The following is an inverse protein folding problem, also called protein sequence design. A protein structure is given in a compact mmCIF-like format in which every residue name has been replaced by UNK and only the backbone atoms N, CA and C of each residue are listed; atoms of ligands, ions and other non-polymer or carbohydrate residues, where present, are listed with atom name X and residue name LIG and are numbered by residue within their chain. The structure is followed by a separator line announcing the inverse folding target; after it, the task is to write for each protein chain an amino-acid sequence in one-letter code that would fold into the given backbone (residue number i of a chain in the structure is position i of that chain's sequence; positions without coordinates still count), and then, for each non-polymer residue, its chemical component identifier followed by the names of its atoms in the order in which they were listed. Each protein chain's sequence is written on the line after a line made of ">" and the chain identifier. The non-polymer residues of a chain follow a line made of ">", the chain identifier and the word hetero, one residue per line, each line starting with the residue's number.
data_IF_217654889817
#
_entry.id   IF_217654889817
#
_cell.length_a   1.000
_cell.length_b   1.000
_cell.length_c   1.000
_cell.angle_alpha   90.00
_cell.angle_beta   90.00
_cell.angle_gamma   90.00
#
_symmetry.space_group_name_H-M   'P 1'
#
loop_
_entity.id
_entity.type
_entity.pdbx_description
1 polymer ?
#
# COMPACT_ATOMS: atom_id res chain seq x y z
N UNK A 1 -9.57 -4.60 -23.69
CA UNK A 1 -9.34 -3.91 -22.56
C UNK A 1 -8.97 -4.54 -21.14
N UNK A 2 -8.90 -3.79 -20.26
CA UNK A 2 -8.31 -3.98 -19.08
C UNK A 2 -9.58 -3.97 -18.30
N UNK A 3 -9.98 -5.18 -17.04
CA UNK A 3 -10.85 -5.12 -16.02
C UNK A 3 -10.05 -5.39 -15.24
N UNK A 4 -11.16 -4.79 -13.96
CA UNK A 4 -10.43 -4.91 -12.65
C UNK A 4 -11.36 -4.40 -11.89
N UNK A 5 -10.24 -4.84 -10.46
CA UNK A 5 -10.70 -3.81 -9.22
C UNK A 5 -10.30 -3.36 -9.01
N UNK A 6 -10.42 -1.90 -8.03
CA UNK A 6 -10.06 -1.06 -7.66
C UNK A 6 -10.64 -0.40 -6.66
N UNK A 7 -9.50 -0.21 -5.58
CA UNK A 7 -10.55 0.40 -4.50
C UNK A 7 -9.51 1.57 -3.69
N UNK A 8 -10.02 2.67 -3.06
CA UNK A 8 -8.89 3.21 -2.47
C UNK A 8 -9.07 3.38 -0.70
N UNK A 9 -7.95 3.54 -0.16
CA UNK A 9 -7.93 3.35 1.47
C UNK A 9 -8.10 4.58 1.46
N UNK A 10 -8.95 4.92 2.56
CA UNK A 10 -9.50 6.24 3.62
C UNK A 10 -8.23 6.64 3.73
N UNK A 11 -7.63 5.58 4.68
CA UNK A 11 -6.13 5.94 5.51
C UNK A 11 -4.97 6.03 4.71
N UNK A 12 -4.35 7.13 4.86
CA UNK A 12 -3.09 7.58 3.89
C UNK A 12 -2.04 8.36 4.78
N UNK A 13 -1.47 9.15 3.90
CA UNK A 13 -0.79 10.41 4.60
C UNK A 13 -0.56 10.83 5.68
N UNK A 14 -1.54 11.62 5.66
CA UNK A 14 -2.19 12.24 6.86
C UNK A 14 -2.49 11.45 8.47
N UNK A 15 -3.07 10.21 8.22
CA UNK A 15 -3.34 9.15 9.21
C UNK A 15 -1.90 8.85 9.55
N UNK A 16 -0.61 8.31 8.59
CA UNK A 16 0.62 8.06 9.10
C UNK A 16 1.23 9.31 9.84
N UNK A 17 1.31 10.38 9.53
CA UNK A 17 1.65 11.85 10.07
C UNK A 17 0.97 11.77 11.57
N UNK A 18 -0.06 12.22 11.87
CA UNK A 18 -0.93 12.49 12.63
C UNK A 18 -0.33 11.19 14.20
N UNK A 19 -0.63 10.08 13.59
CA UNK A 19 -0.57 8.42 14.14
C UNK A 19 1.17 8.80 15.41
N UNK A 20 2.09 9.09 14.21
CA UNK A 20 3.67 9.11 14.17
C UNK A 20 3.94 10.13 15.55
N UNK A 21 3.10 11.23 15.18
CA UNK A 21 3.33 12.46 15.61
C UNK A 21 3.07 12.25 17.47
N UNK A 22 1.84 11.48 17.52
CA UNK A 22 1.54 11.38 18.80
C UNK A 22 2.23 10.45 19.41
N UNK A 23 2.99 9.68 18.59
CA UNK A 23 3.77 9.14 19.82
C UNK A 23 5.13 9.11 20.14
N UNK A 24 5.76 10.19 19.05
CA UNK A 24 6.81 10.69 19.92
C UNK A 24 6.56 11.87 20.31
N UNK A 25 5.11 12.40 20.35
CA UNK A 25 4.97 14.06 21.02
C UNK A 25 5.51 15.34 20.02
N UNK A 26 5.26 14.53 19.11
CA UNK A 26 5.84 15.90 18.21
C UNK A 26 4.36 16.35 16.98
N UNK A 27 4.58 17.00 16.20
CA UNK A 27 3.55 17.62 15.44
C UNK A 27 3.83 16.91 13.74
N UNK A 28 2.35 17.02 13.35
CA UNK A 28 2.12 16.26 12.07
C UNK A 28 3.09 16.94 11.03
N UNK A 29 2.89 18.47 11.04
CA UNK A 29 3.81 19.09 9.54
C UNK A 29 5.22 18.37 10.30
N UNK A 30 5.82 18.01 11.34
CA UNK A 30 6.95 17.46 11.50
C UNK A 30 7.58 16.33 11.07
N UNK A 31 6.20 15.51 10.59
CA UNK A 31 6.40 14.01 10.34
C UNK A 31 6.06 14.18 9.15
N UNK A 32 5.24 14.96 8.05
CA UNK A 32 5.31 15.46 6.72
C UNK A 32 6.87 15.83 6.18
N UNK A 33 7.60 16.84 6.67
CA UNK A 33 8.32 17.04 6.79
C UNK A 33 9.80 15.89 6.34
N UNK A 34 9.60 14.97 7.74
CA UNK A 34 10.39 14.22 7.55
C UNK A 34 10.60 12.94 6.36
N UNK A 35 9.12 12.84 5.96
CA UNK A 35 8.83 12.10 4.86
C UNK A 35 9.25 12.76 3.97
N UNK A 36 9.21 13.82 3.83
CA UNK A 36 9.90 14.95 2.45
C UNK A 36 11.62 14.81 2.40
N UNK A 37 12.22 15.00 3.28
CA UNK A 37 13.55 14.60 3.11
C UNK A 37 13.67 12.68 2.74
N UNK A 38 13.27 12.18 2.94
CA UNK A 38 13.25 10.99 2.57
C UNK A 38 13.85 9.74 3.76
N UNK A 39 13.43 8.66 3.54
CA UNK A 39 13.69 7.90 4.45
C UNK A 39 13.19 6.18 4.08
N UNK A 40 13.78 5.41 4.78
CA UNK A 40 13.25 4.49 4.29
C UNK A 40 12.74 3.60 5.42
N UNK A 41 11.71 3.37 5.16
CA UNK A 41 10.77 2.63 6.06
C UNK A 41 11.45 1.00 7.00
N UNK A 42 12.12 0.33 6.16
CA UNK A 42 12.61 -0.79 6.59
C UNK A 42 14.14 -0.53 7.01
N UNK A 43 14.56 0.70 7.68
CA UNK A 43 15.85 1.21 7.98
C UNK A 43 15.70 2.46 8.38
N UNK A 44 14.44 2.17 9.50
CA UNK A 44 14.34 3.80 10.19
C UNK A 44 15.64 4.34 11.02
N UNK A 45 15.73 5.47 11.53
CA UNK A 45 17.13 6.01 11.94
C UNK A 45 16.36 7.15 13.08
N UNK A 46 16.15 6.81 14.19
CA UNK A 46 16.13 7.32 15.19
C UNK A 46 14.23 7.19 15.68
N UNK A 47 14.08 7.67 16.45
CA UNK A 47 12.48 7.37 17.06
C UNK A 47 11.74 7.91 16.52
N UNK A 48 11.80 9.12 15.64
CA UNK A 48 10.84 9.84 14.67
C UNK A 48 10.52 9.04 13.44
N UNK A 49 11.67 8.51 13.03
CA UNK A 49 11.72 7.62 11.88
C UNK A 49 11.11 6.41 11.88
N UNK A 50 11.60 5.72 13.30
CA UNK A 50 10.74 4.26 13.72
C UNK A 50 9.23 4.15 13.94
N UNK A 51 9.03 5.90 14.57
CA UNK A 51 7.07 5.65 14.98
C UNK A 51 6.88 5.83 12.76
N UNK A 52 7.45 6.47 12.16
CA UNK A 52 6.34 6.62 10.49
C UNK A 52 6.58 5.31 10.26
N UNK A 53 7.96 4.67 10.50
CA UNK A 53 7.78 3.01 10.07
C UNK A 53 7.06 2.30 10.51
N UNK A 54 6.46 2.51 11.64
CA UNK A 54 5.44 1.80 12.29
C UNK A 54 4.36 2.09 11.88
N UNK A 55 3.85 3.39 11.55
CA UNK A 55 2.56 3.61 11.18
C UNK A 55 2.84 3.47 9.62
N UNK A 56 3.04 3.22 8.85
CA UNK A 56 3.57 2.63 7.57
C UNK A 56 3.11 1.11 7.71
N UNK A 57 4.18 0.56 7.98
CA UNK A 57 3.89 -0.82 8.61
C UNK A 57 2.42 -1.37 8.81
N UNK A 58 1.67 -0.63 9.43
CA UNK A 58 0.69 -1.05 9.71
C UNK A 58 -0.63 -0.44 8.98
N UNK A 59 -0.18 0.36 7.86
CA UNK A 59 -1.11 0.49 6.95
C UNK A 59 -0.52 -0.37 6.30
N UNK A 60 -0.19 -0.79 5.50
CA UNK A 60 0.35 -1.91 4.67
C UNK A 60 -0.23 -3.03 5.22
N UNK A 61 -0.49 -3.60 6.37
CA UNK A 61 -0.65 -4.61 6.48
C UNK A 61 -2.12 -4.59 6.67
N UNK A 62 -2.83 -3.59 6.85
CA UNK A 62 -4.31 -3.14 6.74
C UNK A 62 -4.74 -3.24 5.57
N UNK A 63 -3.87 -2.68 4.59
CA UNK A 63 -4.28 -2.52 3.41
C UNK A 63 -4.64 -3.82 1.90
N UNK A 64 -3.49 -4.39 2.96
CA UNK A 64 -3.64 -5.99 2.47
C UNK A 64 -4.77 -6.67 3.04
N UNK A 65 -5.42 -6.49 3.87
CA UNK A 65 -5.94 -7.90 4.55
C UNK A 65 -7.22 -7.13 3.89
N UNK A 66 -7.35 -5.62 3.98
CA UNK A 66 -9.05 -5.03 3.58
C UNK A 66 -9.28 -5.59 1.71
N UNK A 67 -7.94 -5.67 1.17
CA UNK A 67 -7.64 -6.23 -0.28
C UNK A 67 -8.33 -7.39 -0.60
N UNK A 68 -8.00 -8.20 0.66
CA UNK A 68 -8.03 -9.79 1.15
C UNK A 68 -9.49 -9.98 1.01
N UNK A 69 -10.17 -8.91 1.70
CA UNK A 69 -11.27 -9.30 2.21
C UNK A 69 -12.39 -8.86 1.10
N UNK A 70 -11.95 -7.86 0.15
CA UNK A 70 -12.54 -7.31 -0.50
C UNK A 70 -12.64 -8.58 -1.80
N UNK A 71 -11.75 -8.85 -2.12
CA UNK A 71 -11.52 -9.83 -3.42
C UNK A 71 -12.81 -11.34 -2.72
N UNK A 72 -12.39 -12.09 -1.39
CA UNK A 72 -13.38 -12.83 -0.40
C UNK A 72 -14.77 -11.98 -1.31
N UNK A 73 -15.27 -11.74 -1.03
CA UNK A 73 -16.20 -10.98 -1.06
C UNK A 73 -16.82 -11.37 -2.78
N UNK A 74 -16.38 -10.54 -3.65
CA UNK A 74 -16.29 -11.07 -4.60
C UNK A 74 -16.19 -11.96 -5.91
N UNK A 75 -15.12 -13.05 -5.33
CA UNK A 75 -14.37 -14.12 -5.82
C UNK A 75 -15.51 -14.90 -6.65
N UNK A 76 -16.69 -15.22 -6.11
CA UNK A 76 -17.30 -15.61 -6.93
C UNK A 76 -18.22 -15.13 -8.33
N UNK A 77 -17.91 -13.92 -8.66
CA UNK A 77 -18.34 -13.12 -9.55
C UNK A 77 -17.67 -12.94 -10.62
N UNK A 78 -16.66 -13.14 -10.64
CA UNK A 78 -15.22 -12.65 -11.26
C UNK A 78 -14.90 -14.57 -11.71
N UNK A 79 -14.66 -14.82 -13.00
CA UNK A 79 -14.00 -15.79 -13.13
C UNK A 79 -12.31 -15.59 -13.58
N UNK A 80 -11.24 -15.83 -12.83
CA UNK A 80 -10.12 -14.60 -13.08
C UNK A 80 -9.15 -16.50 -13.47
N UNK A 81 -8.65 -16.59 -14.36
CA UNK A 81 -8.55 -17.75 -15.02
C UNK A 81 -6.77 -17.88 -15.17
N UNK A 82 -6.10 -16.93 -14.25
CA UNK A 82 -4.91 -17.05 -14.64
C UNK A 82 -4.49 -15.59 -13.50
N UNK A 83 -3.12 -15.91 -12.23
CA UNK A 83 -2.51 -15.26 -11.99
C UNK A 83 -2.75 -13.47 -12.36
N UNK A 84 -3.58 -12.61 -11.44
CA UNK A 84 -3.56 -11.33 -12.19
C UNK A 84 -2.51 -10.56 -11.44
N UNK A 85 -1.68 -9.18 -11.84
CA UNK A 85 -0.52 -8.07 -10.92
C UNK A 85 -1.45 -7.12 -9.84
N UNK A 86 -0.92 -7.15 -8.68
CA UNK A 86 -1.29 -5.82 -7.79
C UNK A 86 -0.90 -4.81 -7.90
N UNK A 87 -1.42 -3.45 -8.58
CA UNK A 87 -0.57 -2.50 -8.95
C UNK A 87 -0.99 -1.42 -7.61
N UNK A 88 -0.33 -0.72 -7.18
CA UNK A 88 0.20 0.45 -6.09
C UNK A 88 0.18 1.43 -6.38
N UNK A 89 -0.41 2.66 -6.08
CA UNK A 89 -0.06 3.74 -6.78
C UNK A 89 -0.81 4.85 -5.54
N UNK A 90 -0.39 6.07 -5.50
CA UNK A 90 -0.72 7.43 -4.82
C UNK A 90 0.50 7.64 -4.40
N UNK A 91 0.62 8.98 -3.48
CA UNK A 91 2.23 9.69 -2.99
C UNK A 91 2.51 8.74 -1.77
N UNK A 92 1.78 7.81 -1.19
CA UNK A 92 2.08 7.03 0.15
C UNK A 92 2.41 6.42 -0.24
N UNK A 93 2.50 5.84 -1.85
CA UNK A 93 3.52 4.40 -2.09
C UNK A 93 4.70 4.82 -2.48
N UNK A 94 4.80 6.20 -2.64
CA UNK A 94 6.06 6.50 -2.96
C UNK A 94 7.76 6.48 -1.97
N UNK A 95 7.14 6.38 -0.48
CA UNK A 95 8.00 5.92 0.31
C UNK A 95 9.10 5.41 0.14
N UNK A 96 10.42 5.44 0.43
CA UNK A 96 11.52 4.64 0.27
C UNK A 96 11.19 3.44 1.04
N UNK A 97 11.50 2.25 0.57
CA UNK A 97 10.98 0.67 1.49
C UNK A 97 9.73 0.58 1.02
N UNK A 98 8.57 1.57 0.83
CA UNK A 98 7.31 0.93 0.55
C UNK A 98 6.76 -0.40 -0.07
N UNK A 99 7.81 -0.26 -1.28
CA UNK A 99 6.94 -1.11 -2.44
C UNK A 99 7.17 -2.72 -1.72
N UNK A 100 8.73 -2.65 -1.15
CA UNK A 100 9.42 -3.73 -0.79
C UNK A 100 9.10 -4.04 0.36
N UNK A 101 8.55 -3.75 1.43
CA UNK A 101 7.74 -4.39 2.87
C UNK A 101 6.27 -4.65 2.15
N UNK A 102 5.92 -3.64 1.62
CA UNK A 102 4.52 -4.84 0.68
C UNK A 102 4.53 -5.70 0.43
N UNK A 103 5.55 -5.90 -0.54
CA UNK A 103 5.70 -7.26 -1.33
C UNK A 103 6.04 -8.67 -0.04
N UNK A 104 7.00 -8.34 0.55
CA UNK A 104 7.35 -8.76 1.59
C UNK A 104 6.28 -9.06 2.57
N UNK A 105 4.83 -8.64 3.01
CA UNK A 105 3.86 -8.53 4.02
C UNK A 105 2.89 -9.45 2.95
N UNK A 106 2.45 -9.13 1.63
CA UNK A 106 1.68 -9.88 1.02
C UNK A 106 2.17 -11.09 0.63
N UNK A 107 3.48 -11.64 0.50
CA UNK A 107 4.30 -12.98 0.49
C UNK A 107 3.93 -13.81 1.80
N UNK A 108 3.54 -13.07 3.14
CA UNK A 108 3.24 -13.18 4.02
C UNK A 108 2.16 -14.40 4.14
N UNK A 109 1.23 -13.10 3.78
CA UNK A 109 -0.02 -13.66 3.60
C UNK A 109 -0.93 -14.26 2.21
N UNK A 110 0.09 -15.16 1.22
CA UNK A 110 0.09 -15.42 0.31
C UNK A 110 -1.05 -16.67 -0.11
N UNK A 111 -0.95 -17.59 0.81
CA UNK A 111 -1.60 -18.87 1.00
C UNK A 111 -3.44 -18.30 1.38
N UNK A 112 -3.34 -17.58 2.14
CA UNK A 112 -4.84 -16.89 2.62
C UNK A 112 -5.03 -16.02 1.95
N UNK A 113 -4.42 -15.86 0.76
CA UNK A 113 -5.19 -14.80 0.03
C UNK A 113 -6.46 -14.91 -1.05
N UNK A 114 -7.10 -14.45 -1.22
CA UNK A 114 -8.62 -15.55 -2.14
C UNK A 114 -8.35 -15.51 -3.49
N UNK A 115 -7.53 -14.66 -3.99
CA UNK A 115 -7.27 -14.86 -5.74
C UNK A 115 -5.54 -15.08 -5.44
N UNK A 116 -5.31 -15.49 -7.46
CA UNK A 116 -3.71 -15.67 -7.58
C UNK A 116 -3.14 -14.58 -8.09
N UNK A 117 -1.93 -14.14 -7.37
CA UNK A 117 -1.71 -12.86 -7.67
C UNK A 117 0.07 -13.05 -8.16
N UNK A 118 0.67 -12.66 -9.25
CA UNK A 118 1.28 -12.83 -10.24
C UNK A 118 2.18 -11.73 -10.06
N UNK A 119 1.82 -11.02 -9.41
CA UNK A 119 3.42 -10.07 -8.68
C UNK A 119 2.26 -8.72 -8.08
N UNK A 120 3.08 -7.66 -7.67
CA UNK A 120 2.91 -6.56 -6.54
C UNK A 120 4.23 -5.67 -7.30
N UNK A 121 3.41 -4.69 -8.01
CA UNK A 121 4.33 -3.61 -8.49
C UNK A 121 3.54 -2.21 -8.23
N UNK A 122 4.57 -1.13 -8.32
CA UNK A 122 3.69 0.22 -8.09
C UNK A 122 3.68 0.32 -10.10
N UNK A 123 2.82 1.45 -9.93
CA UNK A 123 2.37 1.69 -10.87
C UNK A 123 2.99 3.04 -12.02
N UNK A 124 3.24 2.74 -13.34
CA UNK A 124 4.11 3.34 -13.93
C UNK A 124 4.14 5.06 -13.72
N UNK A 125 2.87 5.68 -13.12
CA UNK A 125 2.77 6.97 -13.09
C UNK A 125 1.86 7.25 -11.56
N UNK A 126 2.23 6.55 -10.11
CA UNK A 126 2.08 6.98 -9.00
C UNK A 126 1.11 8.30 -8.96
N UNK A 127 2.12 9.11 -9.31
CA UNK A 127 1.63 10.45 -8.77
C UNK A 127 0.36 11.16 -9.63
N UNK A 128 0.01 10.28 -11.02
CA UNK A 128 -1.38 10.89 -11.44
C UNK A 128 -2.87 10.16 -10.80
N UNK A 129 -2.57 8.87 -10.13
CA UNK A 129 -3.27 8.39 -9.35
C UNK A 129 -4.48 9.01 -8.55
N UNK A 130 -3.50 9.34 -6.87
CA UNK A 130 -4.10 9.20 -5.68
C UNK A 130 -2.91 10.26 -4.85
N UNK A 131 -3.23 11.56 -4.89
CA UNK A 131 -2.00 12.57 -4.14
C UNK A 131 -1.38 12.25 -3.14
N UNK A 132 -2.15 12.34 -2.32
CA UNK A 132 -1.69 11.68 -0.74
C UNK A 132 -2.59 10.58 -0.37
N UNK A 133 -3.27 9.86 -1.20
CA UNK A 133 -3.76 8.12 -0.58
C UNK A 133 -2.89 7.10 -0.86
N UNK A 134 -3.68 6.55 -1.05
CA UNK A 134 -3.16 5.16 -1.70
C UNK A 134 -3.99 3.84 -2.27
N UNK A 135 -4.06 3.86 -3.67
CA UNK A 135 -4.90 3.24 -4.57
C UNK A 135 -4.59 1.83 -4.69
N UNK A 136 -5.48 0.96 -4.75
CA UNK A 136 -4.82 -0.47 -5.28
C UNK A 136 -5.83 -1.18 -5.81
N UNK A 137 -5.06 -1.84 -7.34
CA UNK A 137 -5.73 -2.33 -7.76
C UNK A 137 -5.35 -3.52 -8.54
N UNK A 138 -6.77 -4.78 -8.75
CA UNK A 138 -6.06 -5.78 -9.62
C UNK A 138 -6.66 -5.65 -11.01
N UNK A 139 -5.43 -5.97 -11.51
CA UNK A 139 -5.87 -5.14 -13.16
C UNK A 139 -5.47 -7.06 -14.04
N UNK A 140 -7.01 -7.26 -14.88
CA UNK A 140 -6.72 -7.97 -15.54
C UNK A 140 -6.45 -7.42 -17.23
N UNK A 141 -5.59 -8.12 -17.81
CA UNK A 141 -5.14 -7.95 -19.18
C UNK A 141 -5.46 -8.54 -19.54
N UNK A 142 -6.14 -8.15 -20.89
CA UNK A 142 -6.70 -9.21 -22.13
C UNK A 142 -5.72 -8.94 -22.98
N UNK A 143 -4.96 -8.19 -23.18
CA UNK A 143 -3.95 -8.27 -24.25
C UNK A 143 -2.82 -8.96 -24.37
N UNK A 144 -2.65 -9.41 -24.39
CA UNK A 144 -1.47 -10.17 -24.57
C UNK A 144 -1.13 -10.93 -24.87
#
# INVERSE_FOLDING_TARGET
>A
GIEGLSFSVAQGGDWIDEGAARAVGATSSRMCALKEQGFDLNEPKGREQEALALYYKSLIEYCIDQTAGEFDRIKGRFSLPRAIPIVVSGGTALAGGFLAFFQKTFEARRKKFPIEVSEVRLASDPLNAVARGLLIQAIQDHEE
#
